data_IF_189672929342
#
_entry.id   IF_189672929342
#
_cell.length_a   1.000
_cell.length_b   1.000
_cell.length_c   1.000
_cell.angle_alpha   90.00
_cell.angle_beta   90.00
_cell.angle_gamma   90.00
#
_symmetry.space_group_name_H-M   'P 1'
#
loop_
_entity.id
_entity.type
_entity.pdbx_description
1 polymer ?
#
# COMPACT_ATOMS: atom_id res chain seq x y z
N UNK A 1 21.78 5.42 -7.00
CA UNK A 1 22.02 4.61 -5.87
C UNK A 1 21.96 2.92 -6.32
N UNK A 2 22.50 1.96 -5.37
CA UNK A 2 22.37 0.64 -5.54
C UNK A 2 21.60 0.48 -4.61
N UNK A 3 20.66 -0.52 -5.10
CA UNK A 3 19.47 -0.92 -4.43
C UNK A 3 19.77 -2.37 -4.27
N UNK A 4 20.06 -2.38 -2.91
CA UNK A 4 20.85 -3.25 -2.11
C UNK A 4 19.70 -4.10 -1.65
N UNK A 5 19.51 -5.51 -1.64
CA UNK A 5 17.85 -6.64 -1.64
C UNK A 5 17.70 -6.09 0.10
N UNK A 6 16.45 -5.82 0.14
CA UNK A 6 15.53 -5.65 1.51
C UNK A 6 15.64 -7.09 2.07
N UNK A 7 15.84 -7.44 3.05
CA UNK A 7 15.31 -8.87 4.09
C UNK A 7 14.25 -8.40 4.90
N UNK A 8 13.11 -9.61 4.78
CA UNK A 8 11.66 -9.05 5.69
C UNK A 8 11.77 -10.46 5.81
N UNK A 9 11.02 -10.47 6.85
CA UNK A 9 10.64 -11.56 8.24
C UNK A 9 9.53 -12.20 7.50
N UNK A 10 8.71 -12.88 7.86
CA UNK A 10 7.45 -13.63 7.89
C UNK A 10 7.28 -14.02 9.48
N UNK A 11 6.22 -13.47 9.64
CA UNK A 11 5.63 -14.31 11.74
C UNK A 11 4.92 -15.49 11.61
N UNK A 12 4.79 -15.75 12.55
CA UNK A 12 4.37 -16.99 13.13
C UNK A 12 2.87 -17.35 12.65
N UNK A 13 2.06 -16.03 11.81
CA UNK A 13 1.26 -16.21 11.40
C UNK A 13 1.17 -15.63 9.70
N UNK A 14 2.44 -15.85 9.33
CA UNK A 14 2.50 -15.78 7.38
C UNK A 14 1.67 -14.22 7.43
N UNK A 15 2.48 -13.36 8.19
CA UNK A 15 2.31 -12.09 7.24
C UNK A 15 3.32 -11.59 6.89
N UNK A 16 4.01 -10.82 6.10
CA UNK A 16 5.25 -10.39 5.76
C UNK A 16 5.48 -8.95 6.56
N UNK A 17 6.57 -8.83 6.92
CA UNK A 17 6.67 -7.61 8.42
C UNK A 17 7.34 -6.89 7.00
N UNK A 18 7.27 -5.92 7.16
CA UNK A 18 7.83 -4.84 6.40
C UNK A 18 8.92 -4.31 6.91
N UNK A 19 10.19 -4.09 6.56
CA UNK A 19 11.19 -3.33 7.24
C UNK A 19 10.99 -1.85 7.07
N UNK A 20 11.67 -1.50 8.08
CA UNK A 20 11.27 0.37 7.97
C UNK A 20 11.41 1.35 6.83
N UNK A 21 12.83 0.56 6.00
CA UNK A 21 13.01 1.21 4.46
C UNK A 21 11.62 0.76 3.51
N UNK A 22 10.65 -0.12 3.74
CA UNK A 22 9.88 -0.37 3.13
C UNK A 22 8.66 0.36 3.36
N UNK A 23 8.82 0.27 4.85
CA UNK A 23 7.22 1.43 5.17
C UNK A 23 7.70 2.90 4.99
N UNK A 24 8.51 3.38 4.56
CA UNK A 24 9.03 4.62 4.51
C UNK A 24 8.68 5.35 3.17
N UNK A 25 8.70 3.93 2.10
CA UNK A 25 7.92 4.23 0.10
C UNK A 25 6.75 4.10 0.33
N UNK A 26 5.99 2.71 0.90
CA UNK A 26 5.19 2.35 1.08
C UNK A 26 3.74 3.46 1.71
N UNK A 27 4.27 3.76 3.15
CA UNK A 27 3.39 4.29 3.66
C UNK A 27 2.41 3.01 4.49
N UNK A 28 1.02 4.29 4.97
CA UNK A 28 0.45 3.67 6.18
C UNK A 28 -0.62 3.20 4.93
N UNK A 29 -1.51 1.79 4.43
CA UNK A 29 -2.91 1.88 4.46
C UNK A 29 -3.14 0.56 3.68
N UNK A 30 -4.17 0.52 2.79
CA UNK A 30 -4.35 -0.62 1.71
C UNK A 30 -2.68 -0.91 0.79
N UNK A 31 -2.23 -1.62 1.02
CA UNK A 31 -1.04 -2.39 -0.08
C UNK A 31 -1.66 -3.56 -0.88
N UNK A 32 -1.67 -3.05 -2.44
CA UNK A 32 -2.03 -4.53 -3.23
C UNK A 32 -0.59 -5.11 -3.71
N UNK A 33 -1.10 -6.38 -3.80
CA UNK A 33 0.14 -7.10 -3.72
C UNK A 33 -0.36 -8.23 -5.04
N UNK A 34 0.44 -7.95 -5.80
CA UNK A 34 0.84 -8.73 -7.60
C UNK A 34 1.73 -9.93 -7.64
N UNK A 35 1.90 -11.12 -7.41
CA UNK A 35 2.82 -12.31 -8.06
C UNK A 35 2.83 -12.00 -9.47
N UNK A 36 4.06 -11.95 -9.54
CA UNK A 36 4.84 -11.74 -11.20
C UNK A 36 5.87 -12.64 -11.06
N UNK A 37 5.53 -13.96 -11.89
CA UNK A 37 6.76 -14.96 -12.01
C UNK A 37 7.13 -15.32 -10.61
N UNK A 38 8.93 -15.19 -9.82
CA UNK A 38 9.08 -15.36 -9.00
C UNK A 38 9.19 -14.08 -7.85
N UNK A 39 8.85 -13.34 -8.09
CA UNK A 39 8.64 -11.78 -7.46
C UNK A 39 7.03 -11.64 -6.60
N UNK A 40 7.22 -10.84 -5.68
CA UNK A 40 5.96 -10.20 -5.63
C UNK A 40 5.86 -8.99 -5.38
N UNK A 41 5.34 -8.45 -6.52
CA UNK A 41 5.54 -6.66 -6.17
C UNK A 41 4.27 -5.84 -5.17
N UNK A 42 4.55 -4.88 -4.20
CA UNK A 42 3.73 -4.51 -3.40
C UNK A 42 3.89 -3.09 -4.22
N UNK A 43 2.18 -2.31 -4.12
CA UNK A 43 2.09 -1.81 -4.71
C UNK A 43 1.33 -0.41 -3.43
N UNK A 44 1.51 0.45 -3.22
CA UNK A 44 0.78 1.40 -2.25
C UNK A 44 -0.65 1.91 -2.86
N UNK A 45 -2.09 1.30 -2.32
CA UNK A 45 -2.73 1.71 -2.88
C UNK A 45 -3.51 3.20 -2.28
N UNK A 46 -2.50 4.01 -3.13
CA UNK A 46 -3.30 5.52 -3.21
C UNK A 46 -4.28 5.88 -4.23
N UNK A 47 -5.04 7.00 -4.59
CA UNK A 47 -6.29 6.74 -3.37
C UNK A 47 -8.07 6.34 -3.69
N UNK A 48 -8.53 6.00 -2.68
CA UNK A 48 -10.05 6.14 -2.91
C UNK A 48 -10.02 7.26 -2.00
N UNK A 49 -10.07 8.55 -3.10
CA UNK A 49 -10.41 10.03 -1.87
C UNK A 49 -11.53 9.67 -2.88
N UNK A 50 -12.91 9.69 -2.43
CA UNK A 50 -13.96 10.29 -2.85
C UNK A 50 -14.56 11.51 -2.42
N UNK A 51 -14.78 12.43 -2.97
CA UNK A 51 -15.43 13.61 -2.14
C UNK A 51 -16.81 13.66 -3.12
N UNK A 52 -17.93 13.56 -2.06
CA UNK A 52 -19.56 13.94 -2.48
C UNK A 52 -19.45 15.53 -2.55
N UNK A 53 -19.72 16.62 -3.08
CA UNK A 53 -20.21 17.35 -3.09
C UNK A 53 -21.41 17.51 -3.30
N UNK A 54 -22.63 17.25 -2.24
CA UNK A 54 -23.46 17.42 -3.20
C UNK A 54 -23.92 18.88 -2.72
N UNK A 55 -24.70 19.71 -4.00
CA UNK A 55 -24.98 20.83 -3.91
C UNK A 55 -26.33 20.78 -3.24
N UNK A 56 -26.87 20.87 -2.16
CA UNK A 56 -28.28 21.81 -1.58
C UNK A 56 -29.10 21.90 -2.63
N UNK A 57 -29.60 21.80 -3.14
CA UNK A 57 -30.78 22.55 -3.99
C UNK A 57 -31.88 22.51 -2.57
N UNK A 58 -31.91 23.89 -2.52
CA UNK A 58 -33.31 24.59 -1.52
C UNK A 58 -34.09 24.44 -2.60
N UNK A 59 -35.20 23.69 -2.98
CA UNK A 59 -36.46 24.37 -3.83
C UNK A 59 -37.20 25.45 -2.34
N UNK A 60 -37.16 26.28 -2.84
CA UNK A 60 -38.41 27.27 -2.21
C UNK A 60 -38.32 28.14 -3.71
#
# INVERSE_FOLDING_TARGET
MEKKPLLGQIDEKGNLLLPPEAQEVLGYGAIEIVAEGDSIILTKAEPIYTCVWERKQNKK
#
